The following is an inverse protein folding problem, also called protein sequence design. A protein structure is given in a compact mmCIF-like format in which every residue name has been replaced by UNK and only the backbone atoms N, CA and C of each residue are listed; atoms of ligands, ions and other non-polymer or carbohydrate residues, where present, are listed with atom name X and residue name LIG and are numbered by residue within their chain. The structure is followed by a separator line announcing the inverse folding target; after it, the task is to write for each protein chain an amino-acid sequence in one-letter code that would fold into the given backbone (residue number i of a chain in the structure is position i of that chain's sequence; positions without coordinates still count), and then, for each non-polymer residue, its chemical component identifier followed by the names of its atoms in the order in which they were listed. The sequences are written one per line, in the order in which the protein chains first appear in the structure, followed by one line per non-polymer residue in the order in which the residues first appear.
data_IF_875361347631
#
_entry.id   IF_875361347631
#
_cell.length_a   1.000
_cell.length_b   1.000
_cell.length_c   1.000
_cell.angle_alpha   90.00
_cell.angle_beta   90.00
_cell.angle_gamma   90.00
#
_symmetry.space_group_name_H-M   'P 1'
#
loop_
_entity.id
_entity.type
_entity.pdbx_description
1 polymer ?
#
# COMPACT_ATOMS: atom_id res chain seq x y z
N UNK A 1 20.37 7.58 -26.51
CA UNK A 1 19.15 8.23 -26.86
C UNK A 1 18.29 7.46 -26.16
N UNK A 2 17.13 7.98 -25.81
CA UNK A 2 15.60 7.61 -25.21
C UNK A 2 14.88 7.09 -26.24
N UNK A 3 14.53 5.73 -26.14
CA UNK A 3 13.87 5.11 -27.35
C UNK A 3 12.72 5.29 -27.05
N UNK A 4 12.13 4.84 -28.63
CA UNK A 4 10.63 4.74 -28.29
C UNK A 4 10.06 4.01 -27.37
N UNK A 5 10.44 3.05 -26.61
CA UNK A 5 9.89 2.15 -25.25
C UNK A 5 10.26 3.18 -24.67
N UNK A 6 10.87 3.86 -24.28
CA UNK A 6 11.03 4.71 -23.38
C UNK A 6 10.39 5.70 -23.04
N UNK A 7 9.60 6.10 -24.34
CA UNK A 7 8.27 7.16 -24.23
C UNK A 7 6.89 6.71 -23.91
N UNK A 8 7.22 5.22 -24.64
CA UNK A 8 5.85 4.47 -24.35
C UNK A 8 5.48 4.31 -22.93
N UNK A 9 6.61 3.99 -22.42
CA UNK A 9 6.95 3.78 -21.09
C UNK A 9 6.62 4.91 -20.35
N UNK A 10 6.85 6.07 -20.23
CA UNK A 10 6.69 7.26 -19.35
C UNK A 10 4.87 7.75 -19.72
N UNK A 11 4.30 7.62 -21.19
CA UNK A 11 3.09 7.99 -21.34
C UNK A 11 2.10 6.40 -20.52
N UNK A 12 2.43 5.63 -19.64
CA UNK A 12 1.84 4.56 -19.07
C UNK A 12 1.18 5.29 -17.91
N UNK A 13 -0.16 5.29 -17.27
CA UNK A 13 -0.38 5.61 -15.91
C UNK A 13 -0.33 4.59 -15.36
N UNK A 14 -0.55 4.99 -13.52
CA UNK A 14 -0.43 4.32 -12.62
C UNK A 14 -1.44 3.05 -12.71
N UNK A 15 -2.98 2.98 -13.58
CA UNK A 15 -4.07 2.03 -13.38
C UNK A 15 -3.38 0.53 -14.18
N UNK A 16 -2.47 1.09 -15.46
CA UNK A 16 -2.14 0.10 -15.93
C UNK A 16 -1.28 -0.51 -15.34
N UNK A 17 -0.45 -0.20 -14.18
CA UNK A 17 0.81 -1.45 -13.85
C UNK A 17 0.03 -1.99 -12.03
N UNK A 18 -0.64 -1.03 -11.42
CA UNK A 18 -1.40 -1.20 -10.42
C UNK A 18 -1.65 -2.80 -9.78
N UNK A 19 -1.75 -3.32 -8.78
CA UNK A 19 -2.63 -4.88 -8.11
C UNK A 19 -3.74 -4.13 -8.05
N UNK A 20 -5.04 -5.05 -8.52
CA UNK A 20 -6.42 -4.64 -8.25
C UNK A 20 -6.88 -4.82 -7.24
N UNK A 21 -7.91 -4.05 -6.72
CA UNK A 21 -8.60 -4.20 -5.23
C UNK A 21 -8.90 -5.48 -4.65
N UNK A 22 -9.48 -5.81 -5.57
CA UNK A 22 -10.01 -7.44 -5.36
C UNK A 22 -8.87 -8.40 -4.80
N UNK A 23 -7.84 -7.86 -4.79
CA UNK A 23 -6.48 -8.63 -5.28
C UNK A 23 -5.66 -8.34 -3.34
N UNK A 24 -6.13 -7.34 -2.80
CA UNK A 24 -5.57 -6.87 -2.27
C UNK A 24 -5.80 -6.97 -0.73
N UNK A 25 -5.22 -7.61 -0.08
CA UNK A 25 -5.74 -7.89 1.59
C UNK A 25 -5.61 -6.03 2.27
N UNK A 26 -6.48 -6.83 2.80
CA UNK A 26 -7.42 -5.10 3.82
C UNK A 26 -7.86 -5.33 5.01
N UNK A 27 -8.20 -4.40 5.85
CA UNK A 27 -9.24 -4.57 7.33
C UNK A 27 -9.54 -3.23 7.33
N UNK A 28 -10.75 -3.18 7.92
CA UNK A 28 -12.09 -2.72 8.05
C UNK A 28 -11.70 -1.53 9.52
N UNK A 29 -11.95 -0.77 8.99
CA UNK A 29 -12.32 0.41 10.10
C UNK A 29 -13.57 -0.14 11.39
N UNK A 30 -12.77 -0.54 13.05
CA UNK A 30 -13.62 -1.17 13.79
C UNK A 30 -12.85 -2.10 13.96
N UNK A 31 -12.27 -3.28 12.93
CA UNK A 31 -11.37 -4.24 13.41
C UNK A 31 -10.69 -3.58 14.63
N UNK A 32 -10.15 -5.02 15.71
CA UNK A 32 -9.26 -4.86 16.50
C UNK A 32 -8.14 -5.03 15.99
N UNK A 33 -6.93 -4.52 16.66
CA UNK A 33 -5.42 -4.87 16.33
C UNK A 33 -5.07 -6.55 16.17
N UNK A 34 -5.93 -7.49 17.21
CA UNK A 34 -5.32 -8.50 17.19
C UNK A 34 -5.50 -9.09 15.68
N UNK A 35 -7.04 -8.80 15.01
CA UNK A 35 -7.08 -9.24 13.83
C UNK A 35 -6.25 -8.69 12.73
N UNK A 36 -6.12 -7.82 12.87
CA UNK A 36 -4.80 -6.86 11.95
C UNK A 36 -3.79 -7.65 12.12
N UNK A 37 -3.15 -7.81 13.02
CA UNK A 37 -2.51 -8.61 13.38
C UNK A 37 -1.92 -9.95 13.03
N UNK A 38 -3.18 -10.76 13.16
CA UNK A 38 -3.36 -12.24 12.55
C UNK A 38 -3.21 -12.39 11.00
N UNK A 39 -3.94 -10.99 10.22
CA UNK A 39 -4.06 -10.94 8.81
C UNK A 39 -2.64 -10.59 8.55
N UNK A 40 -1.78 -9.87 8.89
CA UNK A 40 -0.43 -9.11 8.77
C UNK A 40 0.51 -10.45 8.66
N UNK A 41 0.40 -11.42 10.07
CA UNK A 41 1.43 -12.26 10.20
C UNK A 41 1.07 -13.20 9.18
N UNK A 42 -0.09 -13.53 9.10
CA UNK A 42 -0.62 -15.12 7.89
C UNK A 42 -0.23 -14.54 6.61
N UNK A 43 -0.39 -13.54 6.33
CA UNK A 43 0.03 -13.27 4.86
C UNK A 43 1.26 -12.96 4.47
N UNK A 44 2.17 -12.12 5.32
CA UNK A 44 3.29 -11.94 5.73
C UNK A 44 3.79 -10.46 5.12
N UNK A 45 2.53 -9.47 4.79
CA UNK A 45 2.87 -7.96 4.68
C UNK A 45 2.70 -7.28 5.91
N UNK A 46 3.47 -6.25 5.92
CA UNK A 46 4.32 -5.55 6.37
C UNK A 46 3.90 -4.30 6.98
N UNK A 47 2.45 -3.92 6.06
CA UNK A 47 1.08 -2.87 6.35
C UNK A 47 0.41 -3.54 5.09
N UNK A 48 -0.88 -2.84 5.28
CA UNK A 48 -2.11 -3.26 4.65
C UNK A 48 -3.01 -2.38 5.00
N UNK A 49 -3.85 -1.86 3.83
CA UNK A 49 -5.04 -0.55 4.05
C UNK A 49 -6.15 -0.93 4.61
N UNK A 50 -6.59 0.35 5.47
CA UNK A 50 -7.67 0.15 5.97
C UNK A 50 -8.66 0.62 5.82
N UNK A 51 -9.55 0.26 5.30
CA UNK A 51 -11.14 0.28 4.55
C UNK A 51 -12.62 0.70 5.74
N UNK A 52 -13.44 1.50 5.18
CA UNK A 52 -14.82 1.38 5.93
C UNK A 52 -15.56 0.52 4.74
N UNK A 53 -16.62 0.87 5.45
CA UNK A 53 -17.51 -0.44 4.67
C UNK A 53 -18.55 0.39 3.32
N UNK A 54 -17.98 1.73 2.85
CA UNK A 54 -18.14 2.03 1.61
C UNK A 54 -16.32 1.76 0.78
N UNK A 55 -15.88 0.99 1.20
CA UNK A 55 -14.30 0.57 0.81
C UNK A 55 -13.90 1.79 0.35
N UNK A 56 -13.66 2.62 1.13
CA UNK A 56 -13.04 3.99 1.34
C UNK A 56 -11.72 4.29 2.02
N UNK A 57 -10.57 4.74 1.65
CA UNK A 57 -9.42 4.37 2.00
C UNK A 57 -8.95 5.14 3.35
N UNK A 58 -8.93 5.01 4.54
CA UNK A 58 -8.88 5.42 5.41
C UNK A 58 -6.90 5.83 6.15
N UNK A 59 -6.40 4.36 5.75
CA UNK A 59 -5.14 5.03 6.55
C UNK A 59 -3.99 3.32 6.17
N UNK A 60 -3.66 3.42 6.50
CA UNK A 60 -2.31 1.98 6.44
C UNK A 60 -1.92 1.27 8.16
N UNK A 61 -1.90 0.43 8.58
CA UNK A 61 -2.11 -0.20 9.61
C UNK A 61 -1.06 -1.36 9.02
N UNK A 62 0.00 -1.07 10.15
CA UNK A 62 1.59 -2.28 10.18
C UNK A 62 2.18 -2.78 11.14
N UNK A 63 2.42 -4.10 11.14
CA UNK A 63 2.82 -4.80 12.37
C UNK A 63 3.52 -3.97 13.29
N UNK A 64 4.21 -3.33 12.89
CA UNK A 64 5.45 -2.01 13.90
C UNK A 64 4.64 -1.08 14.36
N UNK A 65 3.20 -0.69 14.00
CA UNK A 65 2.56 0.46 14.59
C UNK A 65 1.64 -0.29 15.67
N UNK A 66 0.94 -1.49 14.96
CA UNK A 66 0.31 -2.38 16.29
C UNK A 66 1.55 -2.57 17.78
N UNK A 67 2.88 -3.00 17.55
CA UNK A 67 4.20 -3.44 18.18
C UNK A 67 4.20 -2.23 19.01
N UNK A 68 4.73 -1.22 18.43
CA UNK A 68 4.48 -0.02 18.95
C UNK A 68 3.56 0.37 20.42
N UNK A 69 2.04 0.09 20.20
CA UNK A 69 0.99 0.26 20.50
C UNK A 69 0.98 -0.39 21.49
N UNK A 70 1.40 -2.16 21.68
CA UNK A 70 1.33 -2.44 22.85
C UNK A 70 2.66 -2.98 23.88
N UNK A 71 3.61 -2.49 23.23
CA UNK A 71 5.01 -2.05 24.03
C UNK A 71 4.69 -1.35 25.34
N UNK A 72 4.74 -1.76 26.30
CA UNK A 72 4.57 -0.75 27.73
C UNK A 72 6.27 -0.47 28.18
N UNK A 73 6.24 0.13 29.02
CA UNK A 73 7.84 0.56 29.46
C UNK A 73 8.23 -0.78 30.01
N UNK A 74 7.67 -2.13 30.57
CA UNK A 74 8.16 -3.11 31.69
C UNK A 74 7.53 -4.21 30.93
N UNK A 75 7.01 -4.19 30.18
CA UNK A 75 6.33 -5.35 29.46
C UNK A 75 5.62 -5.19 28.19
N UNK A 76 4.79 -6.19 27.61
CA UNK A 76 4.35 -6.31 26.09
C UNK A 76 2.97 -6.60 26.27
N UNK A 77 2.04 -5.67 26.39
CA UNK A 77 0.87 -5.29 27.29
C UNK A 77 -0.34 -6.72 25.77
N UNK A 78 -0.07 -7.23 25.66
CA UNK A 78 -1.29 -8.35 24.85
C UNK A 78 -2.78 -7.62 25.11
N UNK A 79 -3.32 -7.69 25.95
CA UNK A 79 -4.36 -7.18 26.43
C UNK A 79 -5.13 -6.44 25.81
N UNK A 80 -3.89 -4.85 25.15
CA UNK A 80 -4.40 -4.41 24.21
C UNK A 80 -5.01 -4.51 23.06
N UNK A 81 -4.63 -5.83 22.60
CA UNK A 81 -4.65 -6.48 21.23
C UNK A 81 -6.47 -6.26 20.73
N UNK A 82 -7.25 -6.79 21.55
CA UNK A 82 -8.57 -7.27 21.38
C UNK A 82 -9.16 -5.92 21.75
N UNK A 83 -8.60 -5.15 22.40
CA UNK A 83 -9.22 -3.96 23.19
C UNK A 83 -9.05 -2.40 21.92
N UNK A 84 -8.05 -2.12 21.34
CA UNK A 84 -8.17 -0.86 20.47
C UNK A 84 -8.03 -1.48 18.87
N UNK A 85 -8.89 -0.65 18.07
CA UNK A 85 -9.06 -0.77 16.82
C UNK A 85 -8.36 -0.01 15.91
N UNK A 86 -7.48 -0.51 14.49
CA UNK A 86 -7.23 0.05 13.59
C UNK A 86 -6.98 0.83 13.52
N UNK A 87 -8.00 2.13 13.50
CA UNK A 87 -8.26 3.47 13.49
C UNK A 87 -7.78 3.87 14.33
N UNK A 88 -7.54 3.64 15.51
CA UNK A 88 -6.73 4.02 16.88
C UNK A 88 -5.49 4.58 16.46
N UNK A 89 -4.48 3.64 15.76
CA UNK A 89 -3.13 3.42 15.85
C UNK A 89 -2.86 3.54 14.35
N UNK A 90 -3.82 3.88 13.06
CA UNK A 90 -2.83 3.64 11.63
C UNK A 90 -1.93 4.98 11.33
N UNK A 91 -1.89 4.77 10.33
CA UNK A 91 -1.43 6.46 9.58
C UNK A 91 -2.35 6.57 8.86
N UNK A 92 -2.26 7.60 9.13
CA UNK A 92 -3.20 8.33 7.95
C UNK A 92 -2.77 9.52 7.34
N UNK A 93 -1.77 9.88 7.52
CA UNK A 93 -0.94 10.47 6.45
C UNK A 93 -0.46 9.94 5.18
N UNK A 94 -0.52 9.88 4.41
CA UNK A 94 -0.33 8.71 3.68
C UNK A 94 -0.15 9.07 2.02
N UNK A 95 0.89 8.72 1.07
CA UNK A 95 0.46 9.06 -0.32
C UNK A 95 -0.07 7.92 -0.96
N UNK A 96 -1.19 9.08 -1.90
CA UNK A 96 -2.19 8.54 -2.55
C UNK A 96 -1.70 8.53 -4.14
N UNK A 97 -2.56 7.49 -5.15
CA UNK A 97 -2.20 7.79 -6.29
C UNK A 97 -3.61 7.66 -6.62
N UNK A 98 -3.70 7.97 -8.17
CA UNK A 98 -4.95 7.86 -8.52
C UNK A 98 -4.32 7.07 -10.20
N UNK A 99 -5.38 6.64 -10.77
CA UNK A 99 -5.52 5.38 -11.84
C UNK A 99 -4.91 6.27 -12.92
N UNK A 100 -5.22 7.68 -13.46
CA UNK A 100 -4.86 8.47 -14.25
C UNK A 100 -3.53 9.21 -13.88
N UNK A 101 -2.67 8.81 -13.24
CA UNK A 101 -1.61 9.46 -12.37
C UNK A 101 -0.59 9.51 -13.71
N UNK A 102 0.13 9.72 -13.89
CA UNK A 102 1.33 9.15 -14.28
C UNK A 102 1.81 8.26 -14.04
N UNK A 103 2.61 7.58 -14.80
CA UNK A 103 3.45 5.81 -13.72
C UNK A 103 5.00 6.96 -13.37
N UNK A 104 5.36 8.00 -13.57
CA UNK A 104 6.65 8.92 -13.39
C UNK A 104 6.11 9.19 -11.76
N UNK A 105 5.13 9.65 -12.07
CA UNK A 105 4.10 9.71 -10.11
C UNK A 105 4.68 8.70 -8.82
N UNK A 106 4.39 7.65 -9.71
CA UNK A 106 4.64 6.13 -8.96
C UNK A 106 5.64 6.01 -8.73
N UNK A 107 6.50 5.87 -9.63
CA UNK A 107 8.01 5.42 -9.36
C UNK A 107 8.30 6.66 -8.44
N UNK A 108 8.37 7.99 -8.37
CA UNK A 108 8.85 8.55 -6.94
C UNK A 108 8.43 8.28 -5.40
N UNK A 109 7.23 7.69 -5.81
CA UNK A 109 6.34 7.69 -4.44
C UNK A 109 6.89 6.07 -4.19
N UNK A 110 7.40 5.31 -4.66
CA UNK A 110 7.87 4.05 -4.41
C UNK A 110 9.03 3.92 -4.25
N UNK A 111 10.26 4.99 -4.16
CA UNK A 111 11.49 5.68 -4.01
C UNK A 111 11.52 5.29 -1.72
N UNK A 112 10.38 5.42 -1.37
CA UNK A 112 10.18 5.83 -0.01
C UNK A 112 9.21 4.94 0.53
N UNK A 113 8.00 4.25 -0.18
CA UNK A 113 7.15 3.13 -0.18
C UNK A 113 7.04 2.18 -0.61
N UNK A 114 6.97 0.92 -0.14
CA UNK A 114 7.15 -0.30 -0.67
C UNK A 114 5.77 0.06 -1.53
N UNK A 115 4.55 0.20 -1.54
CA UNK A 115 3.86 0.40 -2.16
C UNK A 115 2.19 1.74 -1.65
N UNK A 116 1.88 1.87 -2.41
CA UNK A 116 1.12 3.24 -2.92
C UNK A 116 -0.28 2.66 -2.95
N UNK A 117 -1.28 3.32 -2.29
CA UNK A 117 -2.52 2.93 -2.23
C UNK A 117 -3.50 4.21 -3.23
N UNK A 118 -3.88 3.35 -4.58
CA UNK A 118 -4.73 3.92 -5.46
C UNK A 118 -5.97 4.16 -5.42
N UNK A 119 -6.43 5.69 -5.29
CA UNK A 119 -7.89 5.65 -4.71
C UNK A 119 -8.59 6.63 -6.21
N UNK A 120 -9.73 6.85 -6.12
CA UNK A 120 -10.40 7.37 -7.13
C UNK A 120 -11.19 8.97 -6.46
N UNK A 121 -11.80 9.94 -6.86
CA UNK A 121 -12.29 11.21 -6.82
C UNK A 121 -12.67 11.11 -5.20
N UNK A 122 -13.51 9.80 -4.43
CA UNK A 122 -14.95 9.63 -3.93
C UNK A 122 -13.63 9.18 -2.33
N UNK A 123 -12.32 8.65 -2.89
CA UNK A 123 -11.33 8.30 -1.68
C UNK A 123 -11.85 6.58 -1.64
N UNK A 124 -12.88 5.96 -2.95
CA UNK A 124 -12.91 4.88 -2.89
C UNK A 124 -11.79 3.47 -3.40
N UNK A 125 -11.02 3.06 -2.68
CA UNK A 125 -9.84 2.05 -2.70
C UNK A 125 -9.59 1.30 -4.23
N UNK A 126 -8.88 1.66 -5.01
CA UNK A 126 -8.83 1.30 -6.64
C UNK A 126 -7.62 -0.27 -6.40
N UNK A 127 -7.01 0.08 -5.53
CA UNK A 127 -5.69 -0.97 -5.69
C UNK A 127 -4.42 -0.57 -4.93
N UNK A 128 -3.00 -0.78 -5.30
CA UNK A 128 -1.87 -0.51 -4.88
C UNK A 128 -0.80 -0.43 -5.83
N UNK A 129 0.11 0.66 -5.81
CA UNK A 129 1.03 0.12 -7.19
C UNK A 129 2.10 0.37 -6.10
N UNK A 130 2.99 -1.05 -6.64
CA UNK A 130 4.33 -1.74 -6.02
C UNK A 130 5.42 -1.13 -5.79
N UNK A 131 6.62 -0.91 -5.51
CA UNK A 131 7.88 -0.79 -5.59
C UNK A 131 8.06 -1.82 -6.81
N UNK A 132 7.49 -3.33 -6.65
CA UNK A 132 8.34 -4.62 -7.21
C UNK A 132 7.36 -4.35 -8.48
N UNK A 133 6.48 -3.81 -8.85
CA UNK A 133 5.90 -4.01 -10.56
C UNK A 133 6.75 -2.89 -11.13
N UNK A 134 7.50 -1.55 -10.47
CA UNK A 134 8.36 -1.03 -10.91
C UNK A 134 9.70 -1.08 -11.11
N UNK A 135 9.94 -2.20 -10.47
CA UNK A 135 11.58 -2.69 -10.55
C UNK A 135 10.86 -4.30 -11.88
N UNK A 136 10.18 -4.66 -11.48
CA UNK A 136 9.95 -5.60 -13.06
C UNK A 136 9.93 -4.52 -14.21
N UNK A 137 9.38 -3.60 -14.38
CA UNK A 137 9.11 -2.76 -15.69
C UNK A 137 10.20 -2.19 -15.78
N UNK A 138 10.94 -1.71 -14.84
CA UNK A 138 12.63 -1.12 -15.63
C UNK A 138 13.41 -2.53 -16.19
N UNK A 139 13.46 -2.94 -15.02
CA UNK A 139 14.32 -4.53 -15.56
C UNK A 139 14.06 -4.51 -16.77
N UNK A 140 12.69 -4.97 -17.40
CA UNK A 140 12.11 -5.55 -18.77
C UNK A 140 12.99 -4.26 -19.58
N UNK A 141 12.40 -3.34 -19.04
CA UNK A 141 12.80 -2.19 -20.34
C UNK A 141 14.34 -2.01 -20.66
N UNK A 142 15.21 -1.85 -19.77
CA UNK A 142 16.51 -2.22 -19.41
C UNK A 142 17.19 -3.15 -20.36
N UNK A 143 16.37 -4.48 -20.26
CA UNK A 143 16.72 -5.87 -21.21
C UNK A 143 16.55 -4.99 -22.30
N UNK A 144 15.38 -4.78 -22.80
CA UNK A 144 14.75 -4.35 -24.22
C UNK A 144 15.49 -3.38 -25.23
N UNK A 145 16.44 -2.64 -23.91
CA UNK A 145 17.46 -1.41 -24.89
C UNK A 145 18.83 -1.87 -24.97
N UNK A 146 18.95 -3.02 -24.00
CA UNK A 146 20.52 -3.47 -24.35
C UNK A 146 20.13 -5.16 -25.78
N UNK A 147 19.12 -5.14 -26.87
CA UNK A 147 19.52 -5.77 -27.40
C UNK A 147 19.65 -5.25 -28.75
#
# INVERSE_FOLDING_TARGET
MISLQSDELLETTVGQFMIDADKVVHVQVGNNLEHALLVLTKTGYTAIPVLDASFRLHGLIGTNMIMDKIFGLERIEFEKLDKIHVEEVMLTDIPRLKIDDPILKGFGLVINNAFVCVENEEQVFEGIFTRRVVLKQLNKHLRTLNK
#
